data_IF_970917549837
#
_entry.id   IF_970917549837
#
_cell.length_a   1.000
_cell.length_b   1.000
_cell.length_c   1.000
_cell.angle_alpha   90.00
_cell.angle_beta   90.00
_cell.angle_gamma   90.00
#
_symmetry.space_group_name_H-M   'P 1'
#
loop_
_entity.id
_entity.type
_entity.pdbx_description
1 polymer ?
#
# COMPACT_ATOMS: atom_id res chain seq x y z
N UNK A 1 -21.45 16.91 -19.43
CA UNK A 1 -21.15 16.44 -18.72
C UNK A 1 -19.84 15.58 -19.39
N UNK A 2 -18.33 15.98 -19.29
CA UNK A 2 -17.42 15.71 -19.85
C UNK A 2 -16.86 14.48 -18.90
N UNK A 3 -17.17 13.35 -19.49
CA UNK A 3 -17.05 11.74 -18.57
C UNK A 3 -15.43 11.35 -19.53
N UNK A 4 -14.99 12.47 -19.36
CA UNK A 4 -13.29 11.72 -19.29
C UNK A 4 -13.08 10.28 -18.78
N UNK A 5 -13.23 9.16 -19.58
CA UNK A 5 -13.00 8.02 -19.28
C UNK A 5 -11.55 7.46 -18.77
N UNK A 6 -12.12 7.41 -16.96
CA UNK A 6 -10.62 7.10 -16.62
C UNK A 6 -10.14 6.27 -16.86
N UNK A 7 -9.23 6.22 -17.65
CA UNK A 7 -8.05 5.19 -18.59
C UNK A 7 -7.05 4.81 -17.54
N UNK A 8 -6.92 4.32 -16.62
CA UNK A 8 -5.99 3.43 -15.95
C UNK A 8 -5.30 2.65 -16.51
N UNK A 9 -4.21 3.14 -16.04
CA UNK A 9 -2.73 2.56 -16.76
C UNK A 9 -2.27 1.51 -16.18
N UNK A 10 -1.65 0.98 -16.64
CA UNK A 10 -1.52 -0.70 -16.37
C UNK A 10 -0.96 -0.38 -14.80
N UNK A 11 0.39 0.39 -14.38
CA UNK A 11 0.80 0.70 -13.17
C UNK A 11 0.07 1.30 -12.48
N UNK A 12 -0.87 2.04 -12.38
CA UNK A 12 -2.44 2.15 -11.51
C UNK A 12 -2.92 1.08 -10.90
N UNK A 13 -3.26 0.48 -12.12
CA UNK A 13 -3.70 -1.67 -11.66
C UNK A 13 -3.02 -2.41 -10.94
N UNK A 14 -1.69 -2.32 -11.08
CA UNK A 14 -0.65 -3.29 -10.44
C UNK A 14 -0.79 -2.54 -8.92
N UNK A 15 -0.59 -1.20 -8.61
CA UNK A 15 -0.47 -0.07 -7.48
C UNK A 15 -2.07 -1.08 -6.66
N UNK A 16 -2.97 -1.09 -7.23
CA UNK A 16 -4.11 -1.36 -6.35
C UNK A 16 -3.92 -3.06 -6.15
N UNK A 17 -3.38 -3.94 -6.83
CA UNK A 17 -3.85 -4.94 -6.62
C UNK A 17 -2.70 -5.31 -5.73
N UNK A 18 -1.49 -4.85 -5.46
CA UNK A 18 -0.43 -5.42 -4.33
C UNK A 18 -0.78 -4.49 -3.24
N UNK A 19 -1.41 -3.34 -3.29
CA UNK A 19 -1.57 -2.05 -2.35
C UNK A 19 -2.96 -3.57 -1.84
N UNK A 20 -3.91 -3.86 -2.50
CA UNK A 20 -4.83 -4.76 -1.90
C UNK A 20 -4.55 -5.92 -1.35
N UNK A 21 -3.65 -6.78 -1.75
CA UNK A 21 -3.02 -7.87 -1.62
C UNK A 21 -2.09 -7.75 -0.35
N UNK A 22 -1.51 -6.59 -0.06
CA UNK A 22 -0.66 -5.87 1.19
C UNK A 22 -1.53 -6.12 2.36
N UNK A 23 -2.63 -5.67 2.02
CA UNK A 23 -3.76 -5.11 3.11
C UNK A 23 -4.14 -6.12 3.51
N UNK A 24 -4.77 -6.91 2.45
CA UNK A 24 -5.45 -8.56 3.08
C UNK A 24 -4.15 -9.36 3.62
N UNK A 25 -3.44 -9.63 3.07
CA UNK A 25 -2.48 -9.63 4.20
C UNK A 25 -2.09 -9.90 5.30
N UNK A 26 -2.10 -8.24 5.79
CA UNK A 26 -1.97 -7.65 7.22
C UNK A 26 -3.60 -7.99 8.08
N UNK A 27 -4.55 -7.94 7.69
CA UNK A 27 -5.72 -8.64 8.15
C UNK A 27 -5.53 -10.02 8.29
N UNK A 28 -5.10 -10.76 7.24
CA UNK A 28 -5.44 -11.95 7.63
C UNK A 28 -4.18 -12.33 8.60
N UNK A 29 -2.75 -11.92 8.84
CA UNK A 29 -2.20 -11.90 10.48
C UNK A 29 -2.91 -12.01 11.53
N UNK A 30 -3.75 -11.38 11.53
CA UNK A 30 -4.88 -11.36 12.78
C UNK A 30 -5.63 -12.87 13.36
N UNK A 31 -5.74 -12.79 11.96
CA UNK A 31 -6.64 -14.26 11.98
C UNK A 31 -5.59 -15.50 12.17
N UNK A 32 -4.31 -15.21 12.03
CA UNK A 32 -3.32 -16.26 12.25
C UNK A 32 -2.80 -16.48 12.94
N UNK A 33 -2.86 -14.70 14.00
CA UNK A 33 -2.47 -14.77 15.24
C UNK A 33 -3.65 -15.34 16.16
N UNK A 34 -4.95 -15.77 15.58
CA UNK A 34 -5.91 -15.78 16.88
C UNK A 34 -6.28 -14.30 17.97
N UNK A 35 -5.79 -13.01 17.47
CA UNK A 35 -6.13 -12.03 18.30
C UNK A 35 -5.89 -10.89 17.53
N UNK A 36 -7.03 -9.90 17.01
CA UNK A 36 -6.70 -8.44 16.47
C UNK A 36 -5.60 -7.78 17.22
N UNK A 37 -4.80 -7.84 16.46
CA UNK A 37 -3.13 -6.92 16.22
C UNK A 37 -3.35 -5.62 15.78
N UNK A 38 -3.56 -4.66 16.93
CA UNK A 38 -3.43 -2.95 16.18
C UNK A 38 -2.48 -2.62 15.43
N UNK A 39 -1.29 -3.05 15.50
CA UNK A 39 -0.23 -2.75 14.18
C UNK A 39 -0.56 -3.31 12.91
N UNK A 40 -1.19 -4.57 13.14
CA UNK A 40 -1.78 -5.23 11.49
C UNK A 40 -2.88 -4.68 10.99
N UNK A 41 -3.68 -4.55 11.52
CA UNK A 41 -5.30 -4.43 11.49
C UNK A 41 -4.73 -2.38 10.86
N UNK A 42 -3.78 -1.82 11.56
CA UNK A 42 -3.64 -0.24 11.40
C UNK A 42 -2.93 -0.10 9.94
N UNK A 43 -2.04 -1.19 10.10
CA UNK A 43 -1.40 -1.36 8.43
C UNK A 43 -2.20 -1.66 7.29
N UNK A 44 -3.67 -2.66 7.44
CA UNK A 44 -4.01 -3.10 6.64
C UNK A 44 -5.19 -1.44 6.16
N UNK A 45 -5.49 -1.04 7.33
CA UNK A 45 -6.20 0.23 7.16
C UNK A 45 -5.48 1.32 6.21
N UNK A 46 -3.96 1.91 6.79
CA UNK A 46 -3.21 2.54 6.10
C UNK A 46 -3.07 2.02 4.96
N UNK A 47 -2.83 1.00 4.29
CA UNK A 47 -2.47 0.72 3.03
C UNK A 47 -4.25 1.01 1.93
N UNK A 48 -5.38 1.14 2.72
CA UNK A 48 -6.39 0.87 2.05
C UNK A 48 -6.63 2.35 1.85
N UNK A 49 -6.28 3.50 2.94
CA UNK A 49 -6.31 4.90 3.03
C UNK A 49 -5.43 5.19 1.92
N UNK A 50 -3.86 5.16 1.98
CA UNK A 50 -3.48 5.43 0.72
C UNK A 50 -3.62 5.35 -0.55
N UNK A 51 -4.08 4.25 -1.24
CA UNK A 51 -3.97 3.37 -1.98
C UNK A 51 -5.72 4.35 -2.72
N UNK A 52 -6.21 4.79 -1.98
CA UNK A 52 -7.73 5.41 -1.95
C UNK A 52 -7.16 6.66 -2.46
N UNK A 53 -6.51 7.73 -1.54
CA UNK A 53 -5.82 8.86 -1.19
C UNK A 53 -4.85 8.59 -3.16
N UNK A 54 -4.41 7.85 -3.16
CA UNK A 54 -3.19 7.99 -4.85
C UNK A 54 -3.93 7.52 -6.32
N UNK A 55 -5.24 7.32 -5.92
CA UNK A 55 -5.54 6.43 -7.18
C UNK A 55 -6.83 7.38 -7.47
N UNK A 56 -7.81 7.84 -6.36
CA UNK A 56 -8.97 8.63 -6.20
C UNK A 56 -9.05 10.40 -6.82
N UNK A 57 -9.79 10.42 -8.08
CA UNK A 57 -9.31 11.66 -8.54
C UNK A 57 -9.93 12.72 -7.54
N UNK A 58 -9.50 13.55 -6.11
CA UNK A 58 -9.85 14.40 -5.30
C UNK A 58 -9.41 15.70 -6.15
N UNK A 59 -9.90 16.38 -6.26
CA UNK A 59 -10.05 17.87 -6.60
C UNK A 59 -8.69 18.57 -6.12
N UNK A 60 -9.35 18.68 -4.45
CA UNK A 60 -8.60 19.51 -3.27
C UNK A 60 -6.97 18.79 -3.17
N UNK A 61 -6.90 17.45 -3.61
CA UNK A 61 -5.45 16.65 -3.29
C UNK A 61 -4.51 17.15 -4.50
N UNK A 62 -5.43 17.29 -5.61
CA UNK A 62 -4.58 17.55 -6.89
C UNK A 62 -2.96 18.29 -6.28
N UNK A 63 -2.66 19.61 -5.40
CA UNK A 63 -1.28 20.16 -5.03
C UNK A 63 -0.64 18.85 -4.46
N UNK A 64 -0.97 17.99 -3.53
CA UNK A 64 -0.54 16.99 -2.46
C UNK A 64 -0.29 15.81 -3.13
N UNK A 65 -0.11 15.21 -4.88
CA UNK A 65 -0.27 14.28 -5.41
C UNK A 65 0.93 13.43 -5.16
N UNK A 66 2.20 14.84 -5.42
CA UNK A 66 3.24 14.27 -5.18
C UNK A 66 3.54 13.81 -3.39
N UNK A 67 3.04 14.28 -2.53
CA UNK A 67 3.26 14.28 -1.14
C UNK A 67 2.72 12.77 -1.00
N UNK A 68 1.26 12.52 -1.36
CA UNK A 68 0.70 11.33 -1.54
C UNK A 68 1.55 10.31 -1.44
N UNK A 69 2.37 10.36 -2.83
CA UNK A 69 3.21 9.37 -3.37
C UNK A 69 4.42 9.18 -2.08
N UNK A 70 5.11 10.06 -1.94
CA UNK A 70 5.88 9.92 -0.95
C UNK A 70 5.84 9.29 0.47
N UNK A 71 4.57 9.72 0.91
CA UNK A 71 3.91 9.24 2.14
C UNK A 71 3.78 7.84 2.01
N UNK A 72 3.19 7.43 0.56
CA UNK A 72 2.77 5.57 0.50
C UNK A 72 4.32 5.18 0.28
N UNK A 73 5.49 6.00 -0.47
CA UNK A 73 6.49 5.21 -0.48
C UNK A 73 6.86 4.94 0.52
N UNK A 74 6.78 5.87 1.95
CA UNK A 74 7.54 6.43 3.47
C UNK A 74 6.92 5.53 4.39
N UNK A 75 5.53 5.04 3.92
CA UNK A 75 4.59 4.16 4.98
C UNK A 75 4.94 2.72 4.57
N UNK A 76 5.05 2.35 3.06
CA UNK A 76 5.45 0.73 2.71
C UNK A 76 7.31 0.69 3.09
N UNK A 77 7.77 1.62 2.77
CA UNK A 77 9.52 1.39 3.88
C UNK A 77 9.31 1.20 5.41
N UNK A 78 8.42 1.61 5.98
CA UNK A 78 8.75 1.70 7.20
C UNK A 78 8.14 0.30 8.03
N UNK A 79 6.79 -0.29 6.85
CA UNK A 79 6.29 -1.54 7.31
C UNK A 79 7.67 -2.39 7.07
N UNK A 80 8.30 -2.48 6.37
CA UNK A 80 9.33 -3.50 5.69
C UNK A 80 10.75 -3.10 6.86
N UNK A 81 10.98 -2.15 7.25
CA UNK A 81 11.80 -1.33 8.42
C UNK A 81 11.58 -2.52 9.47
N UNK A 82 10.01 -1.74 10.06
CA UNK A 82 9.37 -2.09 11.22
C UNK A 82 9.21 -4.07 11.42
N UNK A 83 9.29 -4.65 10.32
CA UNK A 83 9.11 -6.06 10.13
C UNK A 83 10.76 -6.76 10.37
N UNK A 84 11.60 -6.35 10.17
CA UNK A 84 12.76 -6.35 10.06
C UNK A 84 13.30 -6.42 11.48
N UNK A 85 12.74 -5.12 12.55
CA UNK A 85 12.74 -5.45 13.76
C UNK A 85 11.89 -6.02 14.60
N UNK A 86 10.92 -6.09 13.88
CA UNK A 86 9.59 -6.90 15.42
C UNK A 86 8.87 -7.78 14.81
N UNK A 87 9.22 -8.25 13.09
CA UNK A 87 8.29 -9.24 12.53
C UNK A 87 8.97 -10.52 13.02
N UNK A 88 9.52 -11.43 14.08
CA UNK A 88 9.94 -12.39 14.50
C UNK A 88 8.78 -13.16 15.18
N UNK A 89 8.45 -14.33 14.83
CA UNK A 89 9.31 -15.17 13.85
C UNK A 89 8.96 -14.93 12.59
N UNK A 90 9.82 -15.28 11.84
CA UNK A 90 9.66 -14.96 10.29
C UNK A 90 9.29 -15.73 10.03
N UNK A 91 7.99 -15.33 8.80
CA UNK A 91 7.12 -16.73 8.13
C UNK A 91 7.09 -16.29 6.52
N UNK A 92 6.88 -17.60 6.13
CA UNK A 92 6.85 -17.56 4.48
C UNK A 92 5.90 -16.77 4.19
N UNK A 93 4.78 -16.09 4.67
CA UNK A 93 3.80 -15.32 4.22
C UNK A 93 4.22 -14.00 4.60
N UNK A 94 4.78 -13.47 5.22
CA UNK A 94 5.86 -12.37 5.96
C UNK A 94 6.85 -11.92 4.50
N UNK A 95 7.84 -13.32 4.07
CA UNK A 95 8.61 -12.47 2.79
C UNK A 95 8.03 -12.81 1.65
N UNK A 96 6.59 -13.11 1.64
CA UNK A 96 5.72 -12.57 0.30
C UNK A 96 5.43 -11.65 0.26
N UNK A 97 4.58 -11.25 1.29
CA UNK A 97 4.11 -10.06 1.95
C UNK A 97 5.20 -8.25 1.88
N UNK A 98 6.65 -8.92 1.82
CA UNK A 98 7.79 -7.56 1.79
C UNK A 98 8.43 -7.88 0.40
N UNK A 99 8.08 -9.11 -0.51
CA UNK A 99 8.29 -8.85 -1.94
C UNK A 99 7.25 -8.33 -2.36
N UNK A 100 5.47 -8.02 -1.97
CA UNK A 100 4.92 -7.44 -2.89
C UNK A 100 4.95 -5.93 -2.08
N UNK A 101 5.16 -5.44 -1.03
CA UNK A 101 5.84 -4.36 -0.84
C UNK A 101 6.55 -3.72 -1.58
N UNK A 102 7.90 -4.12 -1.47
CA UNK A 102 8.77 -4.05 -2.62
C UNK A 102 8.62 -3.46 -4.02
N UNK A 103 7.82 -4.30 -4.61
CA UNK A 103 7.45 -4.36 -5.83
C UNK A 103 6.13 -3.00 -5.98
N UNK A 104 5.66 -2.55 -5.17
CA UNK A 104 4.88 -1.63 -4.75
C UNK A 104 5.62 -0.30 -4.61
N UNK A 105 6.62 -0.07 -3.91
CA UNK A 105 7.63 1.52 -3.86
C UNK A 105 8.13 1.06 -5.19
N UNK A 106 8.54 0.37 -5.89
CA UNK A 106 9.36 0.12 -7.25
C UNK A 106 8.69 1.10 -8.14
N UNK A 107 7.46 0.40 -8.43
CA UNK A 107 5.85 0.94 -9.05
C UNK A 107 5.82 2.14 -8.62
N UNK A 108 5.47 2.80 -7.26
CA UNK A 108 5.16 3.98 -6.75
C UNK A 108 6.47 5.47 -6.93
N UNK A 109 7.93 4.83 -7.34
CA UNK A 109 8.88 5.49 -7.72
C UNK A 109 8.94 5.70 -9.41
N UNK A 110 8.57 4.90 -9.75
CA UNK A 110 8.44 4.62 -11.65
C UNK A 110 7.00 5.15 -12.28
N UNK A 111 6.36 5.82 -11.13
CA UNK A 111 4.90 6.18 -11.60
C UNK A 111 4.97 7.76 -11.18
N UNK A 112 5.30 8.54 -12.41
CA UNK A 112 5.22 10.02 -12.70
C UNK A 112 3.50 10.49 -12.54
N UNK A 113 3.13 10.80 -11.74
CA UNK A 113 1.70 11.58 -11.27
C UNK A 113 1.80 12.60 -11.93
N UNK A 114 2.08 12.37 -13.13
CA UNK A 114 1.66 13.79 -13.71
C UNK A 114 0.34 14.61 -14.05
#
# INVERSE_FOLDING_TARGET
>A
MNTKKLEWSWKKWMILVLTLGTAFIHFYLNVLLGKIDLLFTLNGFGYLGLVALYLLPWDFLQPFKMWIRVLFIGFTLLTIILWVFLGQPYTTIGYVDKLIEILLVFLLVIDSQK
#
